data_IF_950387876580
#
_entry.id   IF_950387876580
#
_cell.length_a   1.000
_cell.length_b   1.000
_cell.length_c   1.000
_cell.angle_alpha   90.00
_cell.angle_beta   90.00
_cell.angle_gamma   90.00
#
_symmetry.space_group_name_H-M   'P 1'
#
loop_
_entity.id
_entity.type
_entity.pdbx_description
1 polymer ?
#
# COMPACT_ATOMS: atom_id res chain seq x y z
N UNK A 1 -18.77 -6.70 -9.64
CA UNK A 1 -17.61 -6.09 -8.67
C UNK A 1 -16.39 -6.17 -9.69
N UNK A 2 -15.62 -5.41 -10.61
CA UNK A 2 -14.98 -5.50 -11.59
C UNK A 2 -13.46 -6.45 -10.84
N UNK A 3 -13.22 -7.18 -11.51
CA UNK A 3 -11.98 -7.77 -11.40
C UNK A 3 -10.61 -7.31 -11.08
N UNK A 4 -9.44 -8.09 -9.82
CA UNK A 4 -8.45 -7.15 -9.99
C UNK A 4 -7.87 -7.53 -11.31
N UNK A 5 -8.34 -7.98 -12.36
CA UNK A 5 -7.30 -8.52 -13.61
C UNK A 5 -8.43 -6.84 -14.27
N UNK A 6 -9.26 -6.23 -14.10
CA UNK A 6 -9.72 -5.46 -14.92
C UNK A 6 -8.70 -3.66 -14.04
N UNK A 7 -8.88 -4.08 -13.11
CA UNK A 7 -7.63 -2.39 -12.40
C UNK A 7 -6.34 -2.74 -12.85
N UNK A 8 -5.67 -4.16 -12.93
CA UNK A 8 -4.69 -4.10 -13.34
C UNK A 8 -4.17 -3.41 -14.61
N UNK A 9 -5.01 -4.17 -15.75
CA UNK A 9 -5.29 -4.06 -17.08
C UNK A 9 -5.14 -2.16 -17.40
N UNK A 10 -6.54 -1.44 -16.45
CA UNK A 10 -6.36 -0.47 -16.26
C UNK A 10 -5.27 0.52 -16.08
N UNK A 11 -4.47 0.05 -15.08
CA UNK A 11 -3.59 0.72 -14.69
C UNK A 11 -2.40 0.86 -15.62
N UNK A 12 -2.42 -0.48 -16.01
CA UNK A 12 -1.08 -1.15 -17.50
C UNK A 12 -1.20 -0.38 -18.72
N UNK A 13 -2.39 0.47 -18.81
CA UNK A 13 -2.69 0.91 -19.73
C UNK A 13 -2.91 2.54 -19.93
N UNK A 14 -2.01 3.31 -18.37
CA UNK A 14 -1.67 4.06 -18.14
C UNK A 14 -0.34 4.86 -18.98
N UNK A 15 -0.55 5.88 -19.54
CA UNK A 15 1.09 6.25 -20.12
C UNK A 15 1.98 7.28 -18.44
N UNK A 16 1.63 6.70 -17.76
CA UNK A 16 2.54 7.29 -16.77
C UNK A 16 3.38 6.30 -15.75
N UNK A 17 3.25 4.96 -16.13
CA UNK A 17 4.27 3.95 -15.50
C UNK A 17 5.54 3.85 -16.10
N UNK A 18 6.41 3.68 -15.09
CA UNK A 18 7.95 3.46 -15.89
C UNK A 18 7.87 2.02 -16.00
N UNK A 19 9.13 1.80 -16.87
CA UNK A 19 8.75 0.26 -17.49
C UNK A 19 8.96 -0.99 -16.36
N UNK A 20 10.07 -0.26 -15.37
CA UNK A 20 9.91 -1.42 -14.46
C UNK A 20 8.20 -1.68 -13.48
N UNK A 21 7.24 -0.65 -13.47
CA UNK A 21 6.51 -0.88 -12.84
C UNK A 21 5.29 -1.72 -13.39
N UNK A 22 5.49 -1.20 -14.98
CA UNK A 22 4.53 -1.97 -16.08
C UNK A 22 5.09 -3.22 -15.90
N UNK A 23 5.91 -3.61 -16.35
CA UNK A 23 6.62 -5.19 -16.24
C UNK A 23 6.22 -5.80 -14.85
N UNK A 24 6.56 -5.08 -13.72
CA UNK A 24 5.88 -5.69 -12.55
C UNK A 24 4.61 -6.10 -12.41
N UNK A 25 3.26 -5.15 -13.27
CA UNK A 25 2.08 -5.45 -13.18
C UNK A 25 1.96 -6.61 -14.19
N UNK A 26 2.46 -6.46 -15.47
CA UNK A 26 1.89 -7.39 -16.46
C UNK A 26 2.41 -8.73 -15.96
N UNK A 27 3.75 -9.39 -15.03
CA UNK A 27 4.02 -9.96 -14.48
C UNK A 27 2.73 -10.61 -13.42
N UNK A 28 2.26 -10.00 -12.27
CA UNK A 28 1.47 -10.13 -11.62
C UNK A 28 0.44 -10.35 -12.35
N UNK A 29 -0.30 -9.83 -13.38
CA UNK A 29 -1.40 -9.96 -14.15
C UNK A 29 -1.57 -11.27 -15.31
N UNK A 30 -0.31 -11.43 -14.77
CA UNK A 30 -0.09 -13.10 -16.12
C UNK A 30 0.25 -14.54 -15.18
N UNK A 31 0.32 -14.17 -13.82
CA UNK A 31 0.37 -14.73 -13.02
C UNK A 31 -0.33 -16.27 -12.66
N UNK A 32 -0.40 -17.29 -12.86
CA UNK A 32 -1.26 -18.61 -12.77
C UNK A 32 -2.00 -18.12 -11.66
N UNK A 33 -1.21 -18.04 -10.03
CA UNK A 33 -1.95 -17.76 -9.29
C UNK A 33 -2.65 -16.56 -8.67
N UNK A 34 -2.26 -15.60 -9.37
CA UNK A 34 -2.56 -14.21 -9.62
C UNK A 34 -4.31 -13.86 -8.27
N UNK A 35 -5.10 -14.40 -8.79
CA UNK A 35 -6.52 -14.59 -8.58
C UNK A 35 -6.34 -15.28 -7.12
N UNK A 36 -6.06 -16.56 -7.03
CA UNK A 36 -5.96 -17.43 -5.68
C UNK A 36 -5.43 -16.14 -4.65
N UNK A 37 -4.48 -15.92 -5.36
CA UNK A 37 -3.53 -14.97 -3.83
C UNK A 37 -4.39 -13.67 -3.63
N UNK A 38 -5.15 -12.89 -4.85
CA UNK A 38 -5.75 -11.77 -4.79
C UNK A 38 -7.17 -12.06 -3.52
N UNK A 39 -7.92 -12.73 -3.79
CA UNK A 39 -9.04 -13.13 -2.67
C UNK A 39 -8.75 -13.36 -1.63
N UNK A 40 -7.64 -13.95 -1.56
CA UNK A 40 -7.32 -14.18 0.24
C UNK A 40 -7.19 -12.58 0.43
N UNK A 41 -5.79 -11.75 0.18
CA UNK A 41 -5.83 -10.54 0.61
C UNK A 41 -7.38 -10.00 0.32
N UNK A 42 -8.07 -9.17 -0.18
CA UNK A 42 -9.76 -9.03 -0.39
C UNK A 42 -10.61 -9.64 0.99
N UNK A 43 -10.58 -11.00 0.89
CA UNK A 43 -11.01 -11.56 2.21
C UNK A 43 -10.60 -11.00 3.19
N UNK A 44 -9.36 -10.74 3.35
CA UNK A 44 -8.97 -9.98 4.28
C UNK A 44 -8.95 -8.22 4.81
N UNK A 45 -8.96 -7.84 3.60
CA UNK A 45 -9.40 -6.44 3.57
C UNK A 45 -11.06 -6.48 3.89
N UNK A 46 -12.06 -7.14 3.60
CA UNK A 46 -13.44 -6.84 3.70
C UNK A 46 -13.31 -7.15 5.04
N UNK A 47 -12.54 -8.30 5.79
CA UNK A 47 -12.60 -8.33 7.08
C UNK A 47 -12.21 -7.42 7.86
N UNK A 48 -11.22 -6.37 7.90
CA UNK A 48 -10.66 -5.33 8.45
C UNK A 48 -11.37 -3.92 8.00
N UNK A 49 -11.81 -3.76 6.94
CA UNK A 49 -12.39 -1.94 6.60
C UNK A 49 -13.65 -2.53 6.18
N UNK A 50 -14.64 -3.44 6.55
CA UNK A 50 -16.02 -3.62 5.82
C UNK A 50 -16.32 -3.12 4.10
N UNK A 51 -17.23 -2.42 4.37
CA UNK A 51 -17.71 -1.94 2.99
C UNK A 51 -16.86 -1.01 2.64
N UNK A 52 -15.86 -0.17 3.39
CA UNK A 52 -14.64 0.23 2.88
C UNK A 52 -13.71 -0.55 1.62
N UNK A 53 -13.78 -1.41 2.01
CA UNK A 53 -12.71 -2.29 1.29
C UNK A 53 -12.44 -2.26 -0.83
N UNK A 54 -13.76 -1.93 -0.72
CA UNK A 54 -14.18 -2.05 -2.08
C UNK A 54 -13.30 -0.46 -3.17
N UNK A 55 -13.09 0.71 -2.31
CA UNK A 55 -12.16 1.44 -2.42
C UNK A 55 -10.65 1.54 -2.65
N UNK A 56 -10.44 0.60 -1.61
CA UNK A 56 -8.98 0.51 -1.19
C UNK A 56 -7.81 -0.33 -2.30
N UNK A 57 -9.02 -0.95 -3.59
CA UNK A 57 -7.86 -1.47 -4.35
C UNK A 57 -7.20 -1.24 -5.04
N UNK A 58 -7.51 0.04 -5.83
CA UNK A 58 -6.62 0.52 -6.81
C UNK A 58 -5.25 1.31 -5.86
N UNK A 59 -5.96 1.76 -4.42
CA UNK A 59 -4.56 2.46 -3.95
C UNK A 59 -3.59 1.36 -3.38
N UNK A 60 -4.10 -0.09 -2.97
CA UNK A 60 -3.32 -1.11 -2.90
C UNK A 60 -2.39 -0.87 -3.88
N UNK A 61 -2.92 -1.08 -4.82
CA UNK A 61 -2.11 -1.51 -6.45
C UNK A 61 -1.08 -0.17 -6.40
N UNK A 62 -1.40 0.97 -6.17
CA UNK A 62 -0.22 1.91 -6.18
C UNK A 62 0.93 1.96 -4.80
N UNK A 63 -0.38 1.40 -3.97
CA UNK A 63 1.24 1.38 -3.24
C UNK A 63 2.33 0.83 -3.28
N UNK A 64 1.43 -0.43 -4.21
CA UNK A 64 2.94 -1.77 -4.03
C UNK A 64 3.85 -1.39 -5.60
N UNK A 65 3.53 -0.14 -6.43
CA UNK A 65 4.12 0.62 -7.40
C UNK A 65 4.67 1.51 -6.33
N UNK A 66 4.73 2.16 -5.69
CA UNK A 66 5.42 2.89 -4.79
C UNK A 66 6.76 2.13 -4.05
N UNK A 67 6.35 1.08 -3.18
CA UNK A 67 7.22 -0.08 -2.51
C UNK A 67 8.13 -0.73 -3.84
N UNK A 68 7.56 -0.76 -4.63
CA UNK A 68 8.68 -1.31 -6.00
C UNK A 68 9.67 -0.75 -6.18
N UNK A 69 9.67 0.91 -5.81
CA UNK A 69 10.67 2.08 -6.73
C UNK A 69 11.77 2.25 -5.40
N UNK A 70 11.75 1.67 -4.41
CA UNK A 70 12.20 2.04 -3.12
C UNK A 70 11.31 3.28 -2.37
N UNK A 71 10.72 3.72 -2.95
CA UNK A 71 9.92 4.98 -1.83
C UNK A 71 9.33 4.09 -0.79
N UNK A 72 10.32 3.79 0.12
CA UNK A 72 9.36 4.14 1.62
C UNK A 72 9.18 4.50 1.51
N UNK A 73 7.49 5.50 1.26
CA UNK A 73 6.70 6.59 1.14
C UNK A 73 6.92 7.49 2.27
N UNK A 74 7.42 8.24 2.29
CA UNK A 74 7.97 9.21 3.16
C UNK A 74 6.78 9.35 3.94
N UNK A 75 6.65 9.27 5.17
CA UNK A 75 5.83 9.52 6.12
C UNK A 75 5.54 11.00 6.12
N UNK A 76 6.36 12.32 5.30
CA UNK A 76 5.62 13.35 4.94
C UNK A 76 4.77 13.27 3.63
N UNK A 77 4.95 12.30 2.60
CA UNK A 77 4.43 12.28 1.69
C UNK A 77 2.61 12.03 2.22
N UNK A 78 2.59 11.20 2.94
CA UNK A 78 1.03 10.72 3.40
C UNK A 78 0.79 11.64 4.01
N UNK A 79 1.02 12.18 4.99
CA UNK A 79 0.97 13.46 5.30
C UNK A 79 0.64 14.63 4.36
N UNK A 80 1.09 14.92 3.36
CA UNK A 80 1.08 15.79 2.44
C UNK A 80 -0.38 15.24 1.57
N UNK A 81 -0.47 14.10 1.25
CA UNK A 81 -1.50 13.73 0.54
C UNK A 81 -3.22 13.60 1.82
N UNK A 82 -2.82 13.53 3.04
CA UNK A 82 -3.53 13.84 3.62
C UNK A 82 -4.20 15.08 3.60
N UNK A 83 -3.44 15.76 3.96
CA UNK A 83 -4.17 17.59 4.04
C UNK A 83 -4.36 17.86 2.44
N UNK A 84 -4.21 17.20 1.49
CA UNK A 84 -4.72 17.53 -0.07
C UNK A 84 -6.23 16.99 0.52
N UNK A 85 -6.48 15.68 0.86
CA UNK A 85 -7.36 15.20 0.51
C UNK A 85 -8.76 15.90 1.49
N UNK A 86 -8.18 16.20 2.52
CA UNK A 86 -8.80 17.08 3.50
C UNK A 86 -9.25 18.41 3.05
N UNK A 87 -8.13 18.94 2.84
CA UNK A 87 -8.65 20.41 1.91
C UNK A 87 -9.37 20.32 0.96
N UNK A 88 -9.19 19.34 -0.23
CA UNK A 88 -10.54 19.19 -1.14
C UNK A 88 -11.86 18.74 -0.66
N UNK A 89 -12.09 18.17 0.58
CA UNK A 89 -13.21 17.51 1.16
C UNK A 89 -13.75 18.94 1.61
N UNK A 90 -12.85 19.76 2.60
CA UNK A 90 -12.99 21.12 3.03
C UNK A 90 -13.78 22.01 1.92
N UNK A 91 -13.09 22.11 0.83
CA UNK A 91 -13.27 22.91 -0.70
C UNK A 91 -14.96 22.71 -1.04
N UNK A 92 -15.11 21.57 -0.92
CA UNK A 92 -16.02 20.63 -1.48
C UNK A 92 -17.95 20.78 -0.44
N UNK A 93 -16.97 20.98 0.70
CA UNK A 93 -18.19 21.12 1.92
C UNK A 93 -18.24 22.59 1.62
N UNK A 94 -17.97 23.90 1.25
CA UNK A 94 -18.23 25.06 1.22
C UNK A 94 -18.23 25.95 2.55
N UNK A 95 -18.43 27.23 2.51
CA UNK A 95 -18.37 27.50 3.84
C UNK A 95 -19.52 27.31 4.47
N UNK A 96 -19.79 27.06 5.95
CA UNK A 96 -20.68 26.85 6.69
C UNK A 96 -22.02 27.66 6.83
N UNK A 97 -22.49 28.44 6.03
CA UNK A 97 -23.40 29.57 5.94
C UNK A 97 -24.17 28.89 4.72
N UNK A 98 -25.37 28.30 5.38
CA UNK A 98 -26.95 28.64 4.51
C UNK A 98 -26.57 27.95 3.61
N UNK A 99 -27.97 26.96 3.26
CA UNK A 99 -27.83 25.90 1.98
C UNK A 99 -27.66 26.42 1.01
N UNK A 100 -26.47 26.05 0.37
CA UNK A 100 -25.80 26.19 -1.20
C UNK A 100 -26.20 24.38 -1.80
N UNK A 101 -26.85 24.57 -2.83
CA UNK A 101 -26.53 23.29 -4.15
C UNK A 101 -25.32 22.85 -3.63
N UNK A 102 -25.33 21.65 -3.47
CA UNK A 102 -24.00 21.25 -3.37
C UNK A 102 -23.40 21.48 -5.34
N UNK A 103 -22.03 21.81 -4.95
CA UNK A 103 -21.19 22.34 -5.86
C UNK A 103 -21.11 20.33 -7.03
N UNK A 104 -21.12 19.95 -6.70
CA UNK A 104 -21.26 18.06 -7.16
C UNK A 104 -22.06 17.37 -6.99
N UNK A 105 -22.68 16.88 -8.29
CA UNK A 105 -24.14 15.93 -7.88
C UNK A 105 -23.28 14.65 -6.76
N UNK A 106 -23.88 13.88 -5.88
CA UNK A 106 -23.16 13.04 -4.64
C UNK A 106 -21.77 13.62 -3.98
N UNK A 107 -21.55 15.08 -4.13
CA UNK A 107 -20.41 15.69 -3.49
C UNK A 107 -20.31 14.92 -1.58
N UNK A 108 -21.17 14.87 -1.12
CA UNK A 108 -21.38 14.10 0.76
C UNK A 108 -20.65 12.61 0.39
N UNK A 109 -21.08 11.79 -0.88
CA UNK A 109 -20.29 10.63 -0.81
C UNK A 109 -18.89 10.92 -0.82
N UNK A 110 -18.03 11.67 -2.13
CA UNK A 110 -17.31 12.20 -2.47
C UNK A 110 -16.61 12.61 -0.82
N UNK A 111 -16.92 13.93 -0.13
CA UNK A 111 -16.83 13.98 0.87
C UNK A 111 -15.97 13.59 1.63
N UNK A 112 -16.70 12.14 2.40
CA UNK A 112 -16.59 11.76 3.09
C UNK A 112 -15.68 9.99 2.55
N UNK A 113 -15.71 9.99 1.81
CA UNK A 113 -14.37 9.25 1.26
C UNK A 113 -13.12 9.46 1.07
N UNK A 114 -13.15 11.05 0.89
CA UNK A 114 -11.88 12.14 1.02
C UNK A 114 -11.68 12.49 2.39
N UNK A 115 -12.16 12.45 3.20
CA UNK A 115 -12.15 12.42 5.31
C UNK A 115 -11.42 10.55 5.16
N UNK A 116 -12.22 9.84 4.96
CA UNK A 116 -11.81 8.28 5.28
C UNK A 116 -10.53 8.33 4.92
N UNK A 117 -10.11 8.90 3.14
CA UNK A 117 -8.53 8.67 2.43
C UNK A 117 -7.59 9.60 3.80
N UNK A 118 -7.84 10.92 3.78
CA UNK A 118 -7.21 11.30 4.91
C UNK A 118 -6.83 10.84 6.20
N UNK A 119 -7.80 10.05 6.78
CA UNK A 119 -7.34 9.24 8.02
C UNK A 119 -6.43 7.88 8.00
N UNK A 120 -6.78 7.20 6.56
CA UNK A 120 -5.97 6.09 6.33
C UNK A 120 -4.58 6.47 6.56
N UNK A 121 -4.75 7.77 5.51
CA UNK A 121 -3.69 8.14 5.32
C UNK A 121 -1.98 8.59 6.38
N UNK A 122 -2.89 9.43 7.14
CA UNK A 122 -2.40 9.51 8.49
C UNK A 122 -2.18 8.51 9.14
N UNK A 123 -2.77 7.76 9.06
CA UNK A 123 -2.30 6.22 9.87
C UNK A 123 -1.37 6.37 9.50
N UNK A 124 -1.08 5.85 7.69
CA UNK A 124 -0.32 5.22 7.16
C UNK A 124 1.32 5.90 8.00
N UNK A 125 1.10 7.21 7.44
CA UNK A 125 2.50 8.08 7.99
C UNK A 125 3.10 7.89 9.68
N UNK A 126 1.96 7.56 10.71
CA UNK A 126 2.26 7.17 12.12
C UNK A 126 2.81 5.81 11.75
N UNK A 127 2.14 5.11 11.42
CA UNK A 127 2.73 3.90 11.38
C UNK A 127 4.26 3.96 11.24
N UNK A 128 4.50 4.49 9.84
CA UNK A 128 5.98 4.67 9.23
C UNK A 128 6.74 5.13 10.05
N UNK A 129 6.46 6.38 10.98
CA UNK A 129 7.36 7.05 12.02
C UNK A 129 7.41 6.19 12.73
N UNK A 130 6.46 5.30 13.58
CA UNK A 130 6.22 4.03 14.25
C UNK A 130 7.20 3.38 14.15
N UNK A 131 7.02 2.24 12.91
CA UNK A 131 8.09 1.53 12.29
C UNK A 131 9.69 2.34 12.25
N UNK A 132 9.51 3.18 12.61
CA UNK A 132 11.32 4.27 12.48
C UNK A 132 12.25 3.72 11.57
N UNK A 133 11.45 4.28 10.06
CA UNK A 133 12.62 4.29 8.97
C UNK A 133 13.95 3.40 9.38
N UNK A 134 14.13 2.40 9.81
CA UNK A 134 15.37 1.83 9.98
C UNK A 134 15.92 1.63 8.66
N UNK A 135 17.11 2.62 8.42
CA UNK A 135 17.83 2.19 7.56
C UNK A 135 18.45 0.91 7.52
N UNK A 136 18.02 0.36 6.18
CA UNK A 136 18.63 -1.26 6.31
C UNK A 136 20.38 -0.99 5.61
N UNK A 137 20.77 -0.55 6.91
CA UNK A 137 22.57 -0.72 6.73
C UNK A 137 22.95 -2.23 5.90
N UNK A 138 22.50 -2.84 5.30
CA UNK A 138 23.33 -3.97 4.28
C UNK A 138 23.90 -3.23 3.45
N UNK A 139 25.10 -3.80 3.47
CA UNK A 139 25.49 -3.49 1.76
C UNK A 139 25.29 -4.52 0.59
N UNK A 140 24.59 -3.72 -0.49
CA UNK A 140 23.79 -3.75 -1.72
C UNK A 140 24.69 -5.28 -2.18
N UNK A 141 24.83 -6.32 -2.07
CA UNK A 141 25.13 -6.75 -2.57
C UNK A 141 24.24 -7.35 -3.71
N UNK A 142 24.00 -7.53 -4.60
CA UNK A 142 23.33 -7.90 -6.27
C UNK A 142 21.81 -7.78 -5.72
N UNK A 143 21.78 -5.90 -5.40
CA UNK A 143 20.33 -5.49 -5.61
C UNK A 143 19.99 -6.70 -4.23
N UNK A 144 19.84 -6.84 -3.29
CA UNK A 144 19.45 -7.96 -2.39
C UNK A 144 18.90 -6.56 -0.81
N UNK A 145 19.40 -5.30 -1.14
CA UNK A 145 18.71 -4.13 -0.26
C UNK A 145 17.54 -3.74 -1.04
N UNK A 146 17.24 -3.59 -2.03
CA UNK A 146 16.04 -3.55 -2.67
C UNK A 146 14.79 -4.70 -2.94
N UNK A 147 15.37 -5.49 -2.85
CA UNK A 147 14.18 -6.63 -2.18
C UNK A 147 14.20 -6.89 -0.56
N UNK A 148 14.94 -6.54 -0.11
CA UNK A 148 14.66 -6.78 1.78
C UNK A 148 13.56 -5.24 1.78
N UNK A 149 14.01 -4.68 1.16
CA UNK A 149 13.51 -3.19 1.30
C UNK A 149 11.32 -3.21 1.23
N UNK A 150 11.63 -3.87 -0.15
CA UNK A 150 10.05 -4.41 -0.95
C UNK A 150 9.23 -5.37 0.24
N UNK A 151 9.97 -6.51 0.34
CA UNK A 151 9.55 -6.88 1.53
C UNK A 151 9.20 -6.71 2.88
N UNK A 152 9.88 -6.02 3.45
CA UNK A 152 9.34 -4.83 4.40
C UNK A 152 8.20 -4.11 4.01
N UNK A 153 8.03 -3.59 3.14
CA UNK A 153 7.22 -2.54 2.75
C UNK A 153 5.72 -2.98 2.62
N UNK A 154 5.89 -4.20 1.64
CA UNK A 154 4.65 -5.16 1.24
C UNK A 154 4.19 -6.00 2.49
N UNK A 155 4.76 -6.28 3.45
CA UNK A 155 4.59 -6.48 4.72
C UNK A 155 3.60 -5.67 5.71
N UNK A 156 4.02 -4.38 6.00
CA UNK A 156 3.66 -3.23 6.61
C UNK A 156 2.13 -2.61 5.68
N UNK A 157 2.40 -3.04 4.17
CA UNK A 157 0.88 -2.71 3.32
C UNK A 157 0.24 -3.60 3.57
N UNK A 158 0.14 -4.87 3.71
CA UNK A 158 -0.28 -6.22 3.71
C UNK A 158 -1.20 -5.86 5.37
N UNK A 159 -0.15 -5.28 6.44
CA UNK A 159 -0.97 -5.10 7.63
C UNK A 159 -1.77 -3.88 7.52
N UNK A 160 -1.77 -2.84 7.58
CA UNK A 160 -2.44 -1.62 6.86
C UNK A 160 -4.09 -1.86 6.14
N UNK A 161 -3.61 -2.64 5.23
CA UNK A 161 -5.20 -2.71 4.28
C UNK A 161 -5.62 -4.40 5.12
N UNK A 162 -5.10 -5.17 5.35
CA UNK A 162 -5.94 -6.41 5.93
C UNK A 162 -5.81 -6.53 7.34
N UNK A 163 -5.00 -5.71 8.21
CA UNK A 163 -4.61 -5.93 9.41
C UNK A 163 -3.86 -7.13 9.95
N UNK A 164 -3.55 -7.95 9.06
CA UNK A 164 -2.45 -8.85 9.32
C UNK A 164 -1.64 -9.16 8.45
N UNK A 165 -0.64 -9.81 8.52
CA UNK A 165 0.96 -9.85 7.44
C UNK A 165 0.49 -11.07 5.82
N UNK A 166 -0.70 -11.74 5.87
CA UNK A 166 -0.19 -12.51 4.82
C UNK A 166 1.10 -12.77 4.53
N UNK A 167 1.77 -13.73 5.18
CA UNK A 167 2.83 -14.08 4.91
C UNK A 167 3.07 -14.27 3.24
N UNK A 168 2.27 -15.05 2.73
CA UNK A 168 2.35 -15.90 1.02
C UNK A 168 1.98 -15.08 0.71
N UNK A 169 0.91 -14.44 0.97
CA UNK A 169 0.66 -13.22 -0.38
C UNK A 169 2.02 -12.15 -0.42
N UNK A 170 2.58 -12.44 0.45
CA UNK A 170 3.85 -11.18 0.83
C UNK A 170 4.85 -11.67 -0.04
N UNK A 171 5.20 -13.30 0.02
CA UNK A 171 5.90 -14.13 -0.30
C UNK A 171 5.60 -13.88 -1.96
N UNK A 172 4.50 -13.74 -2.34
CA UNK A 172 4.16 -14.47 -3.85
C UNK A 172 4.48 -12.78 -4.61
N UNK A 173 3.88 -11.45 -3.45
CA UNK A 173 4.19 -10.11 -4.59
C UNK A 173 5.71 -10.32 -4.61
N UNK A 174 6.71 -10.43 -3.87
CA UNK A 174 7.70 -10.63 -3.67
C UNK A 174 8.51 -11.13 -4.94
N UNK A 175 7.95 -12.85 -5.04
CA UNK A 175 8.67 -13.32 -6.39
C UNK A 175 8.11 -13.05 -7.74
N UNK A 176 6.55 -12.09 -7.98
CA UNK A 176 6.51 -11.27 -9.18
C UNK A 176 7.27 -10.15 -9.46
N UNK A 177 7.92 -9.48 -7.85
CA UNK A 177 8.48 -7.98 -8.25
C UNK A 177 10.21 -8.16 -8.48
N UNK A 178 10.25 -9.52 -8.07
CA UNK A 178 12.06 -10.24 -8.24
C UNK A 178 12.15 -11.41 -8.89
N UNK A 179 11.66 -11.55 -10.10
CA UNK A 179 11.66 -13.26 -10.56
C UNK A 179 13.13 -13.95 -10.62
N UNK A 180 13.53 -13.15 -10.59
CA UNK A 180 15.48 -14.20 -10.09
C UNK A 180 15.38 -14.45 -9.28
N UNK A 181 14.47 -14.34 -8.24
CA UNK A 181 15.15 -15.07 -6.77
C UNK A 181 13.56 -15.15 -6.10
N UNK A 182 13.46 -16.69 -5.51
CA UNK A 182 12.86 -17.21 -4.55
C UNK A 182 13.12 -16.59 -3.48
N UNK A 183 11.65 -16.48 -3.17
CA UNK A 183 11.19 -16.00 -1.37
C UNK A 183 10.73 -16.92 -0.57
N UNK A 184 11.78 -17.18 0.58
CA UNK A 184 11.43 -17.85 1.68
C UNK A 184 10.35 -17.63 2.73
N UNK A 185 9.37 -18.07 3.50
CA UNK A 185 8.87 -18.03 4.66
C UNK A 185 9.80 -17.06 5.34
N UNK A 186 11.10 -18.12 5.91
CA UNK A 186 11.54 -16.91 6.90
C UNK A 186 12.44 -15.61 6.28
N UNK A 187 12.89 -15.63 4.91
CA UNK A 187 12.95 -14.36 4.57
C UNK A 187 11.98 -13.15 4.92
N UNK A 188 11.22 -13.39 4.52
CA UNK A 188 9.63 -12.47 5.01
C UNK A 188 9.81 -12.39 6.03
N UNK A 189 10.15 -13.07 6.98
CA UNK A 189 9.65 -13.18 8.71
C UNK A 189 11.01 -12.12 8.86
N UNK A 190 12.29 -12.45 8.44
CA UNK A 190 13.40 -11.59 9.40
C UNK A 190 13.29 -10.34 8.47
N UNK A 191 12.82 -9.94 6.98
CA UNK A 191 12.81 -8.62 6.50
C UNK A 191 11.89 -7.92 7.45
N UNK A 192 10.97 -8.15 8.02
CA UNK A 192 10.19 -7.23 9.38
C UNK A 192 10.73 -7.41 11.02
N UNK A 193 12.06 -8.01 11.12
CA UNK A 193 12.43 -7.94 12.36
C UNK A 193 13.50 -6.56 12.77
N UNK A 194 13.39 -6.66 13.25
CA UNK A 194 14.45 -5.00 14.38
C UNK A 194 15.74 -5.24 13.90
N UNK A 195 16.24 -4.70 13.08
CA UNK A 195 17.63 -4.97 12.95
C UNK A 195 18.69 -4.28 13.73
N UNK A 196 18.12 -3.05 14.38
CA UNK A 196 18.81 -2.25 15.35
C UNK A 196 18.43 -2.67 16.95
N UNK A 197 19.48 -2.80 17.81
CA UNK A 197 19.36 -2.97 19.36
C UNK A 197 18.38 -1.47 20.08
N UNK A 198 17.98 -0.60 19.69
CA UNK A 198 17.53 -0.07 20.20
C UNK A 198 15.61 -0.52 19.81
N UNK A 199 15.94 -0.94 18.60
CA UNK A 199 14.54 -1.63 18.64
C UNK A 199 13.90 -2.83 18.91
N UNK A 200 14.71 -3.57 19.48
CA UNK A 200 14.70 -5.13 20.10
C UNK A 200 14.34 -5.24 21.29
N UNK A 201 14.80 -3.92 22.24
CA UNK A 201 14.68 -3.77 23.64
C UNK A 201 12.94 -3.27 23.76
N UNK A 202 12.15 -2.40 22.94
CA UNK A 202 11.43 -1.90 23.09
C UNK A 202 9.63 -3.27 22.52
N UNK A 203 10.30 -4.45 21.78
CA UNK A 203 9.52 -5.38 22.01
C UNK A 203 9.02 -6.26 23.25
N UNK A 204 10.08 -6.33 23.99
CA UNK A 204 10.15 -7.15 25.29
C UNK A 204 9.50 -6.61 26.61
N UNK A 205 8.68 -5.57 26.52
CA UNK A 205 7.90 -4.47 27.66
C UNK A 205 6.63 -5.42 26.80
#
# INVERSE_FOLDING_TARGET
MPSLKVDLASIIRSDNLRAEERAFLERWLSHPFADQVWSKIEVAMQSNHGEAADGLRRTFIHEMLAALTGHAADSATFRKQADKAESLARFLRGPDLRPHPPLLPNSEALISSLEDAAVALRTMATNQINAGLKQVSRMDINGSKRRVIFMWSVSDLLVAFCGKFLDEAGIFLTDVAFPSQQTTLDQMRAARRPTTKASRGKSAE
#
